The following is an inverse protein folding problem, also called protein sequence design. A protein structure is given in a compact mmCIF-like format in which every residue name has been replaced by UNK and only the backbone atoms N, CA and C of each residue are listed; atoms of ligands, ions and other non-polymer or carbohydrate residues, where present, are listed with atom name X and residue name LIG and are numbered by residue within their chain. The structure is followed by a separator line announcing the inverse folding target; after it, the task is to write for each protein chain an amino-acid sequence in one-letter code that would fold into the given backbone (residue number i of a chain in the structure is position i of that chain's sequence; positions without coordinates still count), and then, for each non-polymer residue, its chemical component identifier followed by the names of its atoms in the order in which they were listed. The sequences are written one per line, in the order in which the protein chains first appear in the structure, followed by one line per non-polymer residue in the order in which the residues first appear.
data_IF_298375594041
#
_entry.id   IF_298375594041
#
_cell.length_a   1.000
_cell.length_b   1.000
_cell.length_c   1.000
_cell.angle_alpha   90.00
_cell.angle_beta   90.00
_cell.angle_gamma   90.00
#
_symmetry.space_group_name_H-M   'P 1'
#
loop_
_entity.id
_entity.type
_entity.pdbx_description
1 polymer ?
#
# COMPACT_ATOMS: atom_id res chain seq x y z
N UNK A 1 23.78 6.47 11.49
CA UNK A 1 23.45 6.82 10.17
C UNK A 1 22.34 6.75 9.75
N UNK A 2 21.48 7.17 10.20
CA UNK A 2 19.89 7.37 9.84
C UNK A 2 19.69 7.95 8.63
N UNK A 3 18.78 6.80 7.83
CA UNK A 3 18.32 6.89 6.49
C UNK A 3 17.15 7.85 6.58
N UNK A 4 16.93 9.36 5.93
CA UNK A 4 16.22 10.39 5.53
C UNK A 4 15.44 9.48 4.39
N UNK A 5 14.11 9.56 5.06
CA UNK A 5 12.79 9.26 4.14
C UNK A 5 12.15 9.63 3.50
N UNK A 6 12.81 10.89 2.72
CA UNK A 6 12.63 11.93 2.20
C UNK A 6 12.60 12.21 0.52
N UNK A 7 13.25 10.92 0.17
CA UNK A 7 13.14 9.94 -1.51
C UNK A 7 12.79 8.99 -1.99
N UNK A 8 11.20 8.75 -2.51
CA UNK A 8 11.30 8.21 -3.10
C UNK A 8 9.44 7.76 -3.54
N UNK A 9 9.15 9.56 -3.86
CA UNK A 9 7.66 9.63 -4.62
C UNK A 9 7.83 10.18 -5.81
N UNK A 10 8.03 9.63 -6.56
CA UNK A 10 8.07 10.35 -8.12
C UNK A 10 6.81 11.00 -8.17
N UNK A 11 6.38 12.16 -7.68
CA UNK A 11 5.59 12.93 -7.85
C UNK A 11 5.97 14.29 -9.14
N UNK A 12 5.56 15.00 -9.82
CA UNK A 12 5.95 16.15 -10.03
C UNK A 12 5.57 16.88 -9.01
N UNK A 13 6.91 17.48 -9.05
CA UNK A 13 7.40 18.75 -8.32
C UNK A 13 6.86 19.78 -8.31
N UNK A 14 5.54 19.78 -7.66
CA UNK A 14 4.46 20.82 -7.40
C UNK A 14 4.73 21.78 -6.72
N UNK A 15 5.31 22.93 -7.12
CA UNK A 15 5.88 24.10 -5.43
C UNK A 15 4.84 24.80 -5.65
N UNK A 16 3.46 24.48 -5.15
CA UNK A 16 2.76 25.55 -4.55
C UNK A 16 2.26 25.67 -3.50
N UNK A 17 2.82 26.99 -2.72
CA UNK A 17 2.79 27.57 -1.79
C UNK A 17 1.68 28.35 -1.25
N UNK A 18 1.11 27.96 -0.09
CA UNK A 18 -0.25 28.23 0.17
C UNK A 18 -0.36 29.07 1.51
N UNK A 19 -0.41 30.21 2.07
CA UNK A 19 -0.96 30.91 2.91
C UNK A 19 -2.17 31.03 3.30
N UNK A 20 -2.28 30.43 4.88
CA UNK A 20 -3.65 30.41 5.62
C UNK A 20 -3.66 30.76 6.37
N UNK A 21 -4.24 32.28 6.80
CA UNK A 21 -4.79 33.15 8.24
C UNK A 21 -5.73 32.45 8.35
N UNK A 22 -5.59 31.86 10.20
CA UNK A 22 -6.31 31.40 10.90
C UNK A 22 -6.30 32.08 12.19
N UNK A 23 -7.23 32.73 13.09
CA UNK A 23 -7.50 33.74 14.13
C UNK A 23 -5.89 34.49 14.31
N UNK A 24 -5.57 35.36 13.30
CA UNK A 24 -4.68 36.23 13.27
C UNK A 24 -3.07 35.55 12.88
N UNK A 25 -3.24 33.90 13.00
CA UNK A 25 -1.98 33.21 12.76
C UNK A 25 -1.73 33.17 11.49
N UNK A 26 -0.35 33.38 10.52
CA UNK A 26 -0.56 32.55 9.46
C UNK A 26 0.01 31.00 9.44
N UNK A 27 -0.51 30.10 8.82
CA UNK A 27 0.36 28.70 8.33
C UNK A 27 0.61 28.72 6.75
N UNK A 28 1.81 28.43 6.39
CA UNK A 28 2.21 27.97 5.22
C UNK A 28 2.40 26.80 5.06
N UNK A 29 1.17 26.37 4.08
CA UNK A 29 1.03 24.83 3.35
C UNK A 29 1.40 24.74 2.11
N UNK A 30 3.21 23.90 2.46
CA UNK A 30 3.69 23.90 0.79
C UNK A 30 3.37 22.36 0.19
N UNK A 31 3.03 22.59 -1.16
CA UNK A 31 3.11 21.07 -1.55
C UNK A 31 4.04 20.42 -1.75
N UNK A 32 3.59 19.24 -1.65
CA UNK A 32 4.95 18.53 -1.48
C UNK A 32 4.87 17.06 -2.84
N UNK A 33 3.27 16.98 -3.26
CA UNK A 33 3.55 15.63 -3.91
C UNK A 33 1.83 16.18 -4.81
N UNK A 34 1.82 16.12 -5.59
CA UNK A 34 0.02 16.10 -6.68
C UNK A 34 0.30 15.12 -7.22
N UNK A 35 -1.08 14.10 -7.56
CA UNK A 35 -1.25 13.53 -8.37
C UNK A 35 -3.10 13.12 -8.78
N UNK A 36 -3.08 13.85 -10.14
CA UNK A 36 -4.69 14.08 -10.83
C UNK A 36 -5.50 14.73 -10.27
N UNK A 37 -4.83 15.75 -9.54
CA UNK A 37 -5.43 16.91 -8.50
C UNK A 37 -5.83 16.73 -7.35
N UNK A 38 -5.04 15.92 -7.00
CA UNK A 38 -4.91 15.68 -5.27
C UNK A 38 -3.86 16.36 -4.83
N UNK A 39 -3.68 16.99 -4.14
CA UNK A 39 -2.07 17.45 -3.64
C UNK A 39 -2.37 17.13 -2.47
N UNK A 40 -1.07 16.71 -2.02
CA UNK A 40 -0.41 16.71 -0.58
C UNK A 40 0.47 18.16 -0.14
N UNK A 41 0.12 18.55 1.32
CA UNK A 41 0.42 19.94 1.70
C UNK A 41 0.92 19.13 3.34
N UNK A 42 2.08 19.98 3.57
CA UNK A 42 3.47 19.88 4.23
C UNK A 42 2.63 21.39 4.91
N UNK A 43 2.45 21.47 6.39
CA UNK A 43 2.08 22.42 7.06
C UNK A 43 3.55 22.07 8.35
N UNK A 44 4.31 23.02 8.25
CA UNK A 44 5.40 22.37 9.06
C UNK A 44 5.16 23.66 10.32
N UNK A 45 5.56 23.37 11.52
CA UNK A 45 5.56 24.59 12.57
C UNK A 45 6.16 25.64 12.75
N UNK A 46 7.84 25.46 11.87
CA UNK A 46 8.46 26.67 11.86
C UNK A 46 8.08 27.57 10.85
N UNK A 47 8.09 29.02 11.88
CA UNK A 47 7.60 30.31 11.90
C UNK A 47 6.14 30.73 12.56
N UNK A 48 5.73 29.55 13.01
CA UNK A 48 4.39 30.10 14.22
C UNK A 48 4.58 30.16 15.34
N UNK A 49 3.92 31.05 15.87
CA UNK A 49 4.43 32.03 17.29
C UNK A 49 4.66 30.20 18.36
N UNK A 50 4.32 29.45 18.18
CA UNK A 50 5.03 28.48 19.34
C UNK A 50 5.07 27.45 19.22
N UNK A 51 5.48 27.51 17.71
CA UNK A 51 6.74 26.33 17.05
C UNK A 51 5.53 25.15 17.17
N UNK A 52 4.65 24.56 17.31
CA UNK A 52 4.21 23.27 17.84
C UNK A 52 3.25 23.41 16.77
N UNK A 53 2.56 21.87 16.92
CA UNK A 53 1.69 21.49 15.63
C UNK A 53 0.56 22.53 16.12
N UNK A 54 -0.34 22.78 15.71
CA UNK A 54 -1.65 23.49 15.52
C UNK A 54 -2.55 22.36 16.22
N UNK A 55 -3.59 22.82 17.08
CA UNK A 55 -4.67 22.38 17.67
C UNK A 55 -5.73 21.51 16.64
N UNK A 56 -6.41 20.54 17.25
CA UNK A 56 -7.40 20.16 16.26
C UNK A 56 -8.33 20.73 15.73
N UNK A 57 -8.65 21.77 16.64
CA UNK A 57 -9.71 23.11 16.41
C UNK A 57 -9.23 23.70 14.88
N UNK A 58 -7.72 24.32 15.22
CA UNK A 58 -7.34 25.47 14.46
C UNK A 58 -6.84 24.09 12.82
N UNK A 59 -6.77 23.23 13.43
CA UNK A 59 -6.12 22.40 11.75
C UNK A 59 -7.34 22.08 11.18
N UNK A 60 -8.75 22.01 11.64
CA UNK A 60 -9.56 21.88 10.79
C UNK A 60 -10.07 23.35 10.06
N UNK A 61 -9.98 24.39 11.04
CA UNK A 61 -10.21 25.50 10.06
C UNK A 61 -9.11 26.17 9.14
N UNK A 62 -7.73 25.14 9.33
CA UNK A 62 -6.67 25.33 8.10
C UNK A 62 -7.46 24.84 6.87
N UNK A 63 -7.77 23.54 7.56
CA UNK A 63 -8.37 22.16 6.51
C UNK A 63 -9.08 23.13 5.64
N UNK A 64 -10.54 23.91 6.04
CA UNK A 64 -11.44 24.33 5.21
C UNK A 64 -11.29 25.90 4.51
N UNK A 65 -10.01 26.34 4.96
CA UNK A 65 -9.45 27.48 3.90
C UNK A 65 -8.96 26.76 2.62
N UNK A 66 -8.16 25.95 3.07
CA UNK A 66 -7.56 25.06 1.61
C UNK A 66 -8.48 24.40 0.75
N UNK A 67 -9.39 23.87 1.27
CA UNK A 67 -10.66 23.27 0.51
C UNK A 67 -11.04 24.17 -0.01
N UNK A 68 -10.86 25.45 0.00
CA UNK A 68 -11.37 26.93 -1.27
C UNK A 68 -10.36 26.78 -2.20
N UNK A 69 -9.26 26.35 -2.21
CA UNK A 69 -8.23 26.45 -3.53
C UNK A 69 -8.10 25.10 -3.91
N UNK A 70 -8.02 23.38 -3.20
CA UNK A 70 -7.93 22.81 -3.25
C UNK A 70 -8.85 21.68 -2.90
N UNK A 71 -9.78 21.42 -3.81
CA UNK A 71 -10.37 20.41 -3.57
C UNK A 71 -10.51 18.94 -2.89
N UNK A 72 -9.32 18.50 -3.23
CA UNK A 72 -9.41 17.28 -3.13
C UNK A 72 -7.46 17.29 -2.72
N UNK A 73 -7.56 17.34 -1.35
CA UNK A 73 -6.43 17.77 -0.75
C UNK A 73 -6.00 16.80 0.93
N UNK A 74 -5.05 16.35 1.16
CA UNK A 74 -4.02 15.64 1.98
C UNK A 74 -3.37 16.97 2.76
N UNK A 75 -3.37 17.06 4.28
CA UNK A 75 -2.55 17.81 5.00
C UNK A 75 -1.61 16.98 5.93
N UNK A 76 -0.66 17.80 5.67
CA UNK A 76 0.84 17.30 6.91
C UNK A 76 1.09 17.64 7.80
N UNK A 77 0.86 18.20 8.83
CA UNK A 77 1.35 18.92 9.60
C UNK A 77 2.85 18.30 10.40
N UNK A 78 3.66 18.67 10.97
CA UNK A 78 5.25 18.54 11.58
C UNK A 78 5.46 19.66 12.60
N UNK A 79 5.80 19.27 13.41
CA UNK A 79 6.70 19.80 14.23
C UNK A 79 8.29 19.90 14.22
N UNK A 80 8.27 21.43 14.34
CA UNK A 80 9.88 22.28 14.30
C UNK A 80 11.19 20.96 14.17
N UNK A 81 11.10 19.41 15.24
CA UNK A 81 11.58 19.08 15.46
C UNK A 81 11.48 17.66 14.40
N UNK A 82 10.72 17.76 13.69
CA UNK A 82 10.21 16.76 12.48
C UNK A 82 9.85 15.08 13.56
N UNK A 83 9.50 15.45 14.50
CA UNK A 83 9.50 14.05 15.57
C UNK A 83 8.03 13.26 15.51
N UNK A 84 7.14 14.72 15.64
CA UNK A 84 5.77 14.50 15.14
C UNK A 84 5.25 15.02 14.18
N UNK A 85 4.04 13.95 14.17
CA UNK A 85 3.47 14.58 12.82
C UNK A 85 2.04 14.01 12.43
N UNK A 86 0.85 14.92 12.06
CA UNK A 86 -0.13 14.74 12.01
C UNK A 86 -0.72 14.75 10.89
N UNK A 87 -0.99 13.26 10.35
CA UNK A 87 -1.71 13.24 8.79
C UNK A 87 -3.24 13.53 8.50
N UNK A 88 -3.69 14.37 8.17
CA UNK A 88 -5.27 14.64 7.94
C UNK A 88 -5.77 14.72 6.43
N UNK A 89 -6.91 14.26 6.20
CA UNK A 89 -7.45 14.19 5.36
C UNK A 89 -9.06 14.22 5.62
N UNK A 90 -9.76 14.60 4.82
CA UNK A 90 -11.40 14.72 4.60
C UNK A 90 -11.80 14.07 3.91
N UNK A 91 -12.72 13.07 4.33
CA UNK A 91 -13.72 12.39 3.05
C UNK A 91 -14.87 13.19 3.10
N UNK A 92 -15.16 13.19 1.77
CA UNK A 92 -16.70 13.81 1.23
C UNK A 92 -17.50 12.59 0.59
N UNK A 93 -18.62 12.76 1.17
CA UNK A 93 -19.44 11.53 0.27
C UNK A 93 -21.09 12.44 0.24
N UNK A 94 -20.96 12.05 -0.77
CA UNK A 94 -22.39 12.93 -1.16
C UNK A 94 -23.55 12.42 -0.72
N UNK A 95 -24.39 13.40 -0.17
CA UNK A 95 -25.39 13.51 1.03
C UNK A 95 -25.17 13.33 2.47
N UNK A 96 -23.65 13.35 2.94
CA UNK A 96 -23.26 12.98 4.13
C UNK A 96 -22.35 14.28 4.48
N UNK A 97 -22.29 14.35 5.68
CA UNK A 97 -21.06 15.20 6.39
C UNK A 97 -19.53 14.67 5.89
N UNK A 98 -18.67 16.08 6.21
CA UNK A 98 -17.39 15.88 5.60
C UNK A 98 -16.87 14.82 7.40
N UNK A 99 -15.98 13.79 7.06
CA UNK A 99 -15.53 13.03 7.78
C UNK A 99 -14.23 13.46 8.10
N UNK A 100 -13.61 14.06 8.99
CA UNK A 100 -12.44 14.21 9.11
C UNK A 100 -11.65 13.46 9.81
N UNK A 101 -10.47 12.65 9.25
CA UNK A 101 -9.94 11.73 9.85
C UNK A 101 -8.38 12.15 9.66
N UNK A 102 -7.43 12.20 11.40
CA UNK A 102 -6.05 12.50 11.12
C UNK A 102 -5.50 10.71 11.97
N UNK A 103 -4.14 10.57 11.34
CA UNK A 103 -3.06 9.53 12.07
C UNK A 103 -2.02 10.48 12.56
N UNK A 104 -1.79 10.64 13.38
CA UNK A 104 -0.49 11.16 14.29
C UNK A 104 0.48 10.00 14.32
N UNK A 105 1.42 10.15 13.73
CA UNK A 105 2.69 9.45 13.73
C UNK A 105 3.72 10.76 15.04
N UNK A 106 4.59 9.44 15.92
CA UNK A 106 5.29 9.90 16.69
C UNK A 106 7.09 9.38 16.68
N UNK A 107 8.21 9.62 15.98
CA UNK A 107 9.34 8.93 15.58
C UNK A 107 10.06 8.47 16.99
N UNK A 108 9.78 8.81 18.43
CA UNK A 108 10.80 8.80 19.77
C UNK A 108 9.66 7.24 20.33
N UNK A 109 8.59 8.31 19.27
CA UNK A 109 7.23 6.88 20.44
C UNK A 109 6.92 5.66 19.56
N UNK A 110 6.80 5.49 18.35
CA UNK A 110 6.58 4.88 17.39
C UNK A 110 7.50 4.34 16.46
N UNK A 111 7.05 2.55 15.98
CA UNK A 111 8.09 2.15 14.66
C UNK A 111 7.83 2.97 13.18
N UNK A 112 6.31 3.83 13.39
CA UNK A 112 6.01 4.23 12.17
C UNK A 112 5.32 3.07 10.83
N UNK A 113 5.75 1.45 11.44
CA UNK A 113 5.18 0.87 10.98
C UNK A 113 3.54 0.95 10.41
N UNK A 114 2.79 1.62 10.87
CA UNK A 114 1.17 1.79 10.77
C UNK A 114 0.87 2.75 9.52
N UNK A 115 2.27 3.52 9.68
CA UNK A 115 1.77 4.88 8.42
C UNK A 115 2.68 4.28 7.55
N UNK A 116 4.07 3.47 7.41
CA UNK A 116 4.42 2.84 6.26
C UNK A 116 3.60 1.98 5.77
N UNK A 117 2.68 1.25 6.15
CA UNK A 117 1.64 0.29 5.69
C UNK A 117 0.64 0.83 4.75
N UNK A 118 0.24 2.45 5.31
CA UNK A 118 -0.85 3.10 4.78
C UNK A 118 -0.31 3.66 3.46
N UNK A 119 0.91 4.33 3.41
CA UNK A 119 1.82 4.49 2.64
C UNK A 119 2.02 3.98 1.31
N UNK A 120 2.47 2.35 1.67
CA UNK A 120 2.42 1.27 0.31
C UNK A 120 1.35 1.37 -0.34
N UNK A 121 0.35 1.23 0.95
CA UNK A 121 -1.40 0.89 0.17
C UNK A 121 -1.65 2.20 -1.11
N UNK A 122 -1.01 3.46 -0.79
CA UNK A 122 -1.50 4.54 -1.69
C UNK A 122 -0.47 4.64 -2.89
N UNK A 123 0.57 4.18 -3.44
CA UNK A 123 1.52 3.56 -4.47
C UNK A 123 0.40 3.25 -5.19
N UNK A 124 1.20 3.79 -6.66
CA UNK A 124 0.77 4.06 -7.97
C UNK A 124 2.20 3.72 -8.18
N UNK A 125 1.65 3.24 -9.69
CA UNK A 125 2.65 2.16 -10.21
C UNK A 125 2.54 3.19 -11.42
N UNK A 126 3.92 2.90 -12.35
CA UNK A 126 4.02 3.96 -13.99
C UNK A 126 2.69 3.54 -14.42
N UNK A 127 1.99 2.13 -14.67
CA UNK A 127 0.87 1.77 -15.34
C UNK A 127 -0.24 2.63 -15.18
N UNK A 128 -0.51 2.29 -14.15
CA UNK A 128 -1.84 3.03 -13.27
C UNK A 128 -1.77 4.33 -13.94
N UNK A 129 -0.86 5.11 -13.79
CA UNK A 129 -0.42 6.24 -14.45
C UNK A 129 -1.47 7.02 -15.38
N UNK A 130 -1.23 6.45 -16.27
CA UNK A 130 -1.89 6.16 -17.69
C UNK A 130 -3.32 6.54 -17.39
N UNK A 131 -4.31 5.31 -16.88
CA UNK A 131 -5.64 5.18 -16.88
C UNK A 131 -5.89 6.27 -15.22
N UNK A 132 -5.10 6.30 -14.82
CA UNK A 132 -5.29 7.00 -13.34
C UNK A 132 -6.41 8.17 -13.32
N UNK A 133 -7.33 8.59 -12.25
CA UNK A 133 -8.55 9.52 -12.48
C UNK A 133 -8.50 9.48 -10.97
N UNK A 134 -9.10 11.04 -10.68
CA UNK A 134 -9.13 12.02 -9.18
C UNK A 134 -10.26 10.76 -8.36
N UNK A 135 -10.84 10.16 -8.65
CA UNK A 135 -11.70 9.03 -8.19
C UNK A 135 -10.49 8.03 -7.48
N UNK A 136 -10.11 7.40 -8.43
CA UNK A 136 -9.44 6.60 -7.98
C UNK A 136 -8.44 6.66 -7.19
N UNK A 137 -7.53 7.93 -7.21
CA UNK A 137 -6.85 8.06 -6.49
C UNK A 137 -7.51 8.67 -5.00
N UNK A 138 -8.46 9.34 -4.69
CA UNK A 138 -9.22 10.05 -3.35
C UNK A 138 -9.48 8.50 -3.05
N UNK A 139 -10.49 7.44 -3.87
CA UNK A 139 -10.72 6.12 -3.17
C UNK A 139 -9.97 5.35 -2.54
N UNK A 140 -8.56 5.35 -3.20
CA UNK A 140 -7.47 4.48 -2.66
C UNK A 140 -6.52 5.05 -1.34
N UNK A 141 -6.68 6.67 -1.56
CA UNK A 141 -6.14 7.04 -0.21
C UNK A 141 -7.74 6.88 1.29
N UNK A 142 -8.71 7.25 0.56
CA UNK A 142 -10.06 6.52 1.73
C UNK A 142 -9.75 5.27 2.24
N UNK A 143 -9.20 4.20 1.02
CA UNK A 143 -9.68 2.83 2.11
C UNK A 143 -7.66 2.96 3.02
N UNK A 144 -6.61 3.24 2.82
CA UNK A 144 -5.74 2.93 3.61
C UNK A 144 -5.79 3.47 4.92
N UNK A 145 -6.49 5.03 4.38
CA UNK A 145 -6.52 5.59 6.02
C UNK A 145 -8.23 5.81 6.82
N UNK A 146 -8.95 4.87 6.02
CA UNK A 146 -10.62 4.88 7.24
C UNK A 146 -10.32 3.35 8.16
N UNK A 147 -9.53 2.71 7.22
CA UNK A 147 -9.64 1.70 8.05
C UNK A 147 -9.22 0.91 9.47
N UNK A 148 -10.27 1.62 10.68
CA UNK A 148 -9.68 2.07 11.97
C UNK A 148 -10.12 1.23 13.12
N UNK A 149 -10.58 -0.24 12.46
CA UNK A 149 -10.69 -0.94 13.87
C UNK A 149 -9.94 -2.91 12.99
N UNK A 150 -10.13 -2.93 12.21
CA UNK A 150 -9.71 -4.06 11.82
C UNK A 150 -8.24 -4.29 11.67
N UNK A 151 -7.47 -3.22 11.89
CA UNK A 151 -5.78 -3.00 11.84
C UNK A 151 -4.78 -3.93 12.84
N UNK A 152 -5.64 -3.97 14.42
CA UNK A 152 -4.71 -4.25 15.10
C UNK A 152 -4.49 -6.03 14.94
N UNK A 153 -5.93 -6.48 14.91
CA UNK A 153 -6.32 -7.70 15.31
C UNK A 153 -5.62 -8.54 14.06
N UNK A 154 -5.99 -7.65 12.60
CA UNK A 154 -5.53 -8.50 11.91
C UNK A 154 -4.02 -8.35 11.49
N UNK A 155 -3.21 -6.91 12.02
CA UNK A 155 -2.02 -7.36 12.25
C UNK A 155 -1.48 -8.26 13.27
N UNK A 156 -1.90 -8.24 14.10
CA UNK A 156 -1.19 -9.34 15.09
C UNK A 156 -1.71 -10.42 14.23
N UNK A 157 -2.66 -10.99 13.91
CA UNK A 157 -3.13 -12.22 12.79
C UNK A 157 -2.10 -12.69 11.85
N UNK A 158 -1.85 -11.59 10.67
CA UNK A 158 -0.60 -11.21 9.89
C UNK A 158 0.45 -11.98 10.50
N UNK A 159 1.16 -11.24 11.83
CA UNK A 159 2.29 -11.71 11.89
C UNK A 159 2.45 -12.78 12.61
N UNK A 160 1.07 -13.45 13.17
CA UNK A 160 1.07 -15.19 13.26
C UNK A 160 1.17 -15.59 11.79
N UNK A 161 0.38 -15.50 10.75
CA UNK A 161 0.76 -16.44 9.85
C UNK A 161 1.65 -16.12 9.33
N UNK A 162 2.81 -14.82 9.15
CA UNK A 162 3.73 -14.80 8.96
C UNK A 162 4.55 -15.47 9.51
N UNK A 163 5.13 -15.70 10.68
CA UNK A 163 5.72 -16.65 12.17
C UNK A 163 5.02 -18.30 11.08
N UNK A 164 3.98 -18.70 10.99
CA UNK A 164 3.77 -19.75 10.18
C UNK A 164 4.36 -19.97 9.06
N UNK A 165 4.15 -19.41 8.10
CA UNK A 165 4.67 -19.30 6.80
C UNK A 165 6.20 -19.14 6.82
N UNK A 166 6.99 -18.16 7.56
CA UNK A 166 8.38 -18.36 7.76
C UNK A 166 9.30 -19.93 8.06
N UNK A 167 8.01 -20.71 8.47
CA UNK A 167 8.95 -21.77 8.74
C UNK A 167 8.61 -23.03 8.01
N UNK A 168 7.65 -22.67 6.38
CA UNK A 168 7.76 -23.48 5.35
C UNK A 168 8.70 -22.96 4.32
N UNK A 169 9.49 -21.74 4.37
CA UNK A 169 10.24 -21.18 3.50
C UNK A 169 11.40 -22.09 3.65
N UNK A 170 12.35 -22.45 2.77
CA UNK A 170 13.47 -22.85 2.65
C UNK A 170 14.45 -22.20 1.46
N UNK A 171 15.27 -22.03 1.48
CA UNK A 171 16.38 -21.92 0.33
C UNK A 171 17.04 -20.79 0.70
N UNK A 172 16.77 -19.59 1.63
CA UNK A 172 17.75 -18.52 1.78
C UNK A 172 18.71 -18.70 2.97
N UNK A 173 19.59 -18.16 3.04
CA UNK A 173 20.73 -18.92 4.43
C UNK A 173 20.41 -17.68 4.91
N UNK A 174 19.61 -16.54 5.42
CA UNK A 174 19.73 -15.78 6.64
C UNK A 174 18.62 -15.42 6.84
N UNK A 175 18.38 -15.71 8.28
CA UNK A 175 16.65 -15.32 8.68
C UNK A 175 16.29 -14.28 8.79
N UNK A 176 16.76 -13.10 8.92
CA UNK A 176 16.53 -11.80 8.64
C UNK A 176 16.37 -11.50 6.94
N UNK A 177 16.74 -12.00 5.94
CA UNK A 177 16.31 -12.41 4.61
C UNK A 177 15.00 -12.73 4.32
N UNK A 178 15.06 -14.21 5.06
CA UNK A 178 13.63 -15.21 4.93
C UNK A 178 12.47 -14.05 5.35
N UNK A 179 13.06 -13.35 6.25
CA UNK A 179 11.63 -12.70 6.95
C UNK A 179 10.95 -11.46 6.30
N UNK A 180 12.15 -10.89 5.74
CA UNK A 180 12.18 -10.18 4.91
C UNK A 180 11.43 -10.81 3.18
N UNK A 181 11.91 -11.12 2.79
CA UNK A 181 11.38 -12.10 2.14
C UNK A 181 9.83 -12.90 1.67
N UNK A 182 9.56 -13.66 2.94
CA UNK A 182 8.12 -13.66 3.28
C UNK A 182 7.22 -12.65 3.60
N UNK A 183 7.47 -11.56 3.87
CA UNK A 183 6.82 -9.88 3.95
C UNK A 183 6.70 -9.62 2.56
N UNK A 184 7.63 -9.81 1.69
CA UNK A 184 6.87 -9.23 0.61
C UNK A 184 6.09 -10.48 -0.20
N UNK A 185 6.74 -11.57 -0.27
CA UNK A 185 5.58 -12.85 -0.91
C UNK A 185 4.32 -12.47 0.17
N UNK A 186 3.58 -12.72 1.19
CA UNK A 186 2.53 -12.59 2.02
C UNK A 186 1.82 -10.74 1.49
N UNK A 187 2.69 -9.91 0.98
CA UNK A 187 1.88 -8.50 0.85
C UNK A 187 1.85 -8.63 -0.70
N UNK A 188 2.54 -9.37 -1.90
CA UNK A 188 1.85 -10.23 -3.35
C UNK A 188 0.63 -10.45 -2.86
N UNK A 189 0.38 -11.75 -2.41
CA UNK A 189 -0.43 -13.01 -2.00
C UNK A 189 -1.34 -11.80 -1.42
N UNK A 190 -1.42 -10.80 -0.77
CA UNK A 190 -2.59 -9.90 -0.34
C UNK A 190 -3.44 -9.15 -1.28
N UNK A 191 -2.47 -8.39 -2.09
CA UNK A 191 -2.92 -7.37 -3.52
C UNK A 191 -3.76 -8.63 -4.17
N UNK A 192 -2.99 -9.93 -5.12
CA UNK A 192 -3.63 -10.85 -5.52
C UNK A 192 -5.17 -11.37 -5.23
N UNK A 193 -5.39 -11.25 -3.74
CA UNK A 193 -6.39 -11.91 -2.71
C UNK A 193 -7.55 -10.66 -2.93
N UNK A 194 -7.36 -8.94 -3.17
CA UNK A 194 -7.55 -7.98 -3.16
C UNK A 194 -8.54 -8.14 -4.56
N UNK A 195 -7.68 -8.02 -5.65
CA UNK A 195 -7.93 -8.18 -7.16
C UNK A 195 -8.70 -8.99 -7.73
N UNK A 196 -8.62 -10.12 -7.16
CA UNK A 196 -9.46 -11.74 -7.71
C UNK A 196 -10.82 -11.20 -7.48
N UNK A 197 -10.88 -11.22 -5.97
CA UNK A 197 -12.32 -10.43 -5.56
C UNK A 197 -13.06 -8.83 -6.45
N UNK A 198 -12.41 -8.66 -7.00
CA UNK A 198 -12.99 -7.83 -8.00
C UNK A 198 -13.32 -8.10 -9.21
N UNK A 199 -12.83 -9.43 -9.55
CA UNK A 199 -13.09 -9.88 -11.00
C UNK A 199 -12.27 -10.09 -11.95
N UNK A 200 -11.17 -9.06 -11.37
CA UNK A 200 -9.64 -8.91 -12.50
C UNK A 200 -8.84 -9.93 -12.70
N UNK A 201 -9.04 -11.09 -11.96
CA UNK A 201 -8.26 -12.24 -12.54
C UNK A 201 -9.68 -13.56 -12.92
N UNK A 202 -9.18 -13.21 -14.27
CA UNK A 202 -9.90 -14.46 -14.80
C UNK A 202 -11.35 -14.56 -14.64
N UNK A 203 -11.91 -13.34 -14.14
CA UNK A 203 -13.61 -13.29 -13.90
C UNK A 203 -13.18 -14.74 -12.50
N UNK A 204 -12.42 -14.80 -11.75
CA UNK A 204 -12.37 -15.91 -10.87
C UNK A 204 -12.53 -15.42 -9.33
N UNK A 205 -13.23 -15.09 -8.38
CA UNK A 205 -13.09 -14.07 -7.00
C UNK A 205 -12.52 -15.14 -6.68
N UNK A 206 -12.33 -16.77 -6.90
CA UNK A 206 -11.38 -17.73 -5.96
C UNK A 206 -10.05 -17.89 -6.48
N UNK A 207 -9.54 -17.14 -7.65
CA UNK A 207 -8.54 -17.46 -8.45
C UNK A 207 -7.23 -17.97 -7.91
N UNK A 208 -6.66 -17.60 -7.00
CA UNK A 208 -5.88 -18.27 -6.04
C UNK A 208 -5.68 -19.45 -5.95
N UNK A 209 -6.79 -19.82 -5.18
CA UNK A 209 -7.52 -21.03 -4.43
C UNK A 209 -7.78 -22.46 -5.91
N UNK A 210 -8.78 -21.67 -7.04
CA UNK A 210 -8.54 -23.10 -7.64
C UNK A 210 -7.35 -22.77 -8.45
N UNK A 211 -6.46 -21.62 -8.81
CA UNK A 211 -4.99 -21.87 -9.24
C UNK A 211 -4.18 -22.88 -8.11
N UNK A 212 -3.96 -22.79 -6.79
CA UNK A 212 -3.53 -24.11 -6.29
C UNK A 212 -4.18 -25.17 -6.34
N UNK A 213 -5.46 -25.56 -6.24
CA UNK A 213 -5.81 -26.87 -7.19
C UNK A 213 -5.73 -27.29 -8.08
N UNK A 214 -5.23 -26.20 -9.04
CA UNK A 214 -5.01 -26.64 -10.60
C UNK A 214 -3.68 -27.21 -10.40
N UNK A 215 -2.65 -26.51 -9.67
CA UNK A 215 -1.17 -27.20 -9.11
C UNK A 215 -0.95 -28.43 -8.67
N UNK A 216 -1.65 -28.30 -7.86
CA UNK A 216 -1.59 -29.87 -6.91
C UNK A 216 -2.25 -31.13 -7.95
N UNK A 217 -3.08 -30.96 -8.64
CA UNK A 217 -3.50 -31.67 -9.90
C UNK A 217 -2.40 -32.44 -10.66
N UNK A 218 -1.44 -31.17 -10.60
CA UNK A 218 -0.11 -31.44 -11.52
C UNK A 218 0.96 -32.42 -10.95
N UNK A 219 1.44 -32.11 -9.83
CA UNK A 219 2.28 -32.65 -8.96
C UNK A 219 2.57 -31.70 -7.68
N UNK A 220 3.25 -32.22 -6.49
CA UNK A 220 3.02 -31.93 -5.34
C UNK A 220 4.24 -31.13 -5.38
N UNK A 221 3.90 -29.84 -4.42
CA UNK A 221 4.79 -28.34 -4.28
C UNK A 221 5.19 -27.41 -5.49
N UNK A 222 4.34 -27.45 -6.30
CA UNK A 222 4.14 -26.71 -7.70
C UNK A 222 4.10 -25.47 -7.24
N UNK A 223 3.16 -25.33 -6.40
CA UNK A 223 2.20 -24.08 -6.60
C UNK A 223 3.09 -22.45 -6.79
N UNK A 224 4.30 -22.56 -5.96
CA UNK A 224 5.15 -21.59 -6.07
C UNK A 224 6.15 -21.14 -7.50
N UNK A 225 6.20 -22.13 -7.84
CA UNK A 225 7.84 -21.95 -8.81
C UNK A 225 7.05 -22.13 -10.00
N UNK A 226 5.85 -23.28 -10.39
CA UNK A 226 5.21 -23.68 -11.63
C UNK A 226 4.11 -22.61 -12.04
N UNK A 227 3.66 -21.58 -10.86
CA UNK A 227 2.46 -20.99 -11.06
C UNK A 227 2.76 -19.44 -10.59
N UNK A 228 2.98 -19.22 -9.04
CA UNK A 228 2.85 -18.10 -9.09
C UNK A 228 4.12 -17.01 -9.43
N UNK A 229 5.45 -17.94 -9.40
CA UNK A 229 6.47 -17.44 -10.44
C UNK A 229 6.18 -16.46 -11.62
N UNK A 230 5.36 -17.40 -12.45
CA UNK A 230 4.73 -17.24 -14.08
C UNK A 230 3.91 -15.98 -13.82
N UNK A 231 2.80 -16.02 -12.46
CA UNK A 231 2.06 -15.01 -12.34
C UNK A 231 2.34 -14.06 -11.83
N UNK A 232 3.52 -13.73 -11.80
CA UNK A 232 4.80 -12.30 -10.80
C UNK A 232 5.40 -11.70 -11.77
N UNK A 233 6.23 -12.68 -12.99
CA UNK A 233 7.05 -11.98 -13.51
C UNK A 233 6.96 -12.23 -14.74
N UNK A 234 5.88 -13.30 -15.61
CA UNK A 234 5.72 -12.77 -16.76
C UNK A 234 3.70 -12.45 -16.60
N UNK A 235 2.71 -12.51 -15.92
CA UNK A 235 1.78 -12.34 -15.76
C UNK A 235 1.34 -10.76 -15.65
N UNK A 236 1.97 -10.59 -14.33
CA UNK A 236 1.64 -8.96 -13.59
C UNK A 236 2.95 -8.16 -14.51
N UNK A 237 4.19 -8.74 -14.65
CA UNK A 237 5.23 -7.67 -15.03
C UNK A 237 5.87 -7.68 -16.28
N UNK A 238 4.39 -8.09 -17.52
CA UNK A 238 4.52 -8.23 -18.77
C UNK A 238 2.86 -7.73 -19.27
N UNK A 239 3.40 -6.87 -20.49
CA UNK A 239 2.33 -6.67 -21.10
C UNK A 239 1.35 -7.78 -21.60
N UNK A 240 -0.15 -7.86 -22.04
CA UNK A 240 -0.47 -9.22 -22.44
C UNK A 240 0.37 -9.61 -24.29
N UNK A 241 0.35 -8.57 -24.92
CA UNK A 241 1.04 -8.71 -26.07
C UNK A 241 2.35 -9.07 -26.15
N UNK A 242 3.23 -9.48 -24.88
CA UNK A 242 4.68 -9.87 -24.95
C UNK A 242 4.86 -11.54 -24.09
N UNK A 243 3.35 -11.68 -23.36
CA UNK A 243 3.38 -12.27 -22.97
C UNK A 243 3.10 -14.23 -23.80
N UNK A 244 4.26 -15.11 -23.64
CA UNK A 244 3.81 -16.17 -24.53
C UNK A 244 2.21 -17.17 -24.00
N UNK A 245 2.25 -18.01 -25.37
CA UNK A 245 1.04 -18.60 -25.59
C UNK A 245 0.87 -19.67 -24.18
N UNK A 246 2.13 -20.33 -23.33
CA UNK A 246 1.94 -21.44 -22.31
C UNK A 246 1.82 -20.57 -21.27
N UNK A 247 2.05 -19.17 -21.07
CA UNK A 247 1.41 -18.06 -19.70
C UNK A 247 0.03 -17.54 -20.39
N UNK A 248 0.16 -17.15 -21.11
CA UNK A 248 -1.61 -16.89 -21.22
C UNK A 248 -2.59 -18.19 -21.15
N UNK A 249 -2.26 -19.53 -21.35
CA UNK A 249 -2.92 -20.89 -21.37
C UNK A 249 -2.97 -20.95 -19.59
N UNK A 250 -1.92 -20.71 -18.71
CA UNK A 250 -1.70 -21.15 -17.83
C UNK A 250 -2.44 -20.03 -16.74
N UNK A 251 -2.65 -18.51 -17.12
CA UNK A 251 -2.91 -17.33 -16.11
C UNK A 251 -4.29 -17.16 -16.71
N UNK A 252 -4.83 -17.56 -17.79
CA UNK A 252 -6.12 -16.93 -18.07
C UNK A 252 -5.87 -15.34 -18.57
N UNK A 253 -7.02 -14.61 -18.33
CA UNK A 253 -7.31 -13.41 -18.70
C UNK A 253 -6.74 -12.34 -17.67
N UNK A 254 -5.65 -11.73 -17.24
CA UNK A 254 -5.31 -10.91 -15.96
C UNK A 254 -4.96 -9.65 -16.80
N UNK A 255 -4.77 -8.84 -15.66
CA UNK A 255 -4.35 -7.72 -16.15
C UNK A 255 -2.71 -7.49 -15.86
N UNK A 256 -1.80 -6.40 -16.59
CA UNK A 256 -1.02 -6.05 -16.59
C UNK A 256 -1.10 -5.29 -15.30
N UNK A 257 0.37 -5.15 -14.40
CA UNK A 257 0.37 -4.58 -13.49
C UNK A 257 1.79 -3.87 -13.04
N UNK A 258 2.98 -3.43 -14.39
CA UNK A 258 4.03 -2.75 -14.11
C UNK A 258 5.24 -3.24 -13.23
N UNK A 259 5.08 -4.13 -12.70
CA UNK A 259 6.26 -5.70 -12.09
C UNK A 259 6.32 -4.24 -10.96
N UNK A 260 5.11 -3.71 -10.44
CA UNK A 260 5.66 -2.92 -9.30
C UNK A 260 6.03 -3.40 -8.00
N UNK A 261 4.94 -4.16 -7.33
CA UNK A 261 5.42 -5.57 -5.88
C UNK A 261 6.07 -6.54 -6.68
N UNK A 262 5.76 -6.73 -7.68
CA UNK A 262 5.51 -8.09 -8.99
C UNK A 262 6.94 -8.28 -9.34
N UNK A 263 7.93 -7.42 -9.64
CA UNK A 263 9.21 -7.12 -10.30
C UNK A 263 9.70 -8.72 -9.39
N UNK A 264 11.11 -8.93 -10.03
CA UNK A 264 11.62 -10.43 -9.30
C UNK A 264 12.68 -9.37 -8.41
N UNK A 265 12.22 -9.94 -6.83
CA UNK A 265 13.18 -9.13 -5.75
C UNK A 265 14.62 -10.02 -5.98
N UNK A 266 15.73 -9.01 -5.26
CA UNK A 266 16.88 -9.31 -5.34
C UNK A 266 17.10 -10.49 -4.86
N UNK A 267 16.34 -11.25 -4.01
CA UNK A 267 16.57 -12.45 -3.34
C UNK A 267 16.08 -13.60 -4.17
N UNK A 268 15.18 -13.36 -5.01
CA UNK A 268 14.52 -14.67 -5.81
C UNK A 268 15.77 -14.60 -7.02
N UNK A 269 16.62 -12.74 -7.50
CA UNK A 269 17.40 -13.46 -8.19
C UNK A 269 18.71 -14.09 -7.68
N UNK A 270 19.09 -13.57 -6.34
CA UNK A 270 20.12 -14.33 -5.51
C UNK A 270 19.92 -15.80 -5.48
N UNK A 271 18.67 -16.07 -5.04
CA UNK A 271 18.45 -17.53 -4.28
C UNK A 271 17.23 -18.80 -5.06
N UNK A 272 16.45 -18.00 -6.02
CA UNK A 272 15.42 -18.20 -6.65
C UNK A 272 15.15 -19.53 -7.01
N UNK A 273 16.31 -20.78 -7.48
CA UNK A 273 16.05 -21.72 -8.03
C UNK A 273 16.32 -22.57 -6.53
N UNK A 274 16.71 -22.13 -5.60
CA UNK A 274 17.04 -22.88 -4.00
C UNK A 274 15.66 -22.65 -3.46
N UNK A 275 14.65 -21.76 -3.53
CA UNK A 275 13.91 -21.05 -2.72
C UNK A 275 12.65 -22.52 -3.17
N UNK A 276 12.74 -22.59 -1.83
CA UNK A 276 11.16 -23.66 -2.03
C UNK A 276 10.16 -23.13 -0.54
N UNK A 277 8.90 -23.69 -1.11
CA UNK A 277 8.16 -23.22 -0.50
C UNK A 277 6.77 -24.39 -0.74
N UNK A 278 5.86 -24.96 0.23
CA UNK A 278 5.55 -26.62 0.04
C UNK A 278 3.81 -25.74 -0.20
N UNK A 279 2.98 -26.20 -0.91
CA UNK A 279 1.75 -25.92 -1.46
C UNK A 279 0.78 -25.91 0.39
N UNK A 280 1.19 -26.46 1.02
CA UNK A 280 0.85 -26.31 2.51
C UNK A 280 0.88 -24.81 3.13
N UNK A 281 1.72 -24.16 2.75
CA UNK A 281 1.61 -22.82 3.10
C UNK A 281 0.55 -22.23 2.57
N UNK A 282 0.47 -21.99 1.49
CA UNK A 282 -0.69 -21.60 0.59
C UNK A 282 -1.80 -21.98 1.05
N UNK A 283 -2.28 -22.84 1.58
CA UNK A 283 -3.54 -23.80 1.43
C UNK A 283 -3.47 -23.18 3.31
N UNK A 284 -2.53 -22.63 4.08
CA UNK A 284 -2.82 -22.45 5.20
C UNK A 284 -3.23 -20.86 5.36
N UNK A 285 -2.70 -20.14 4.37
CA UNK A 285 -2.40 -18.68 4.19
C UNK A 285 -3.77 -18.51 3.53
N UNK A 286 -4.52 -18.99 2.60
CA UNK A 286 -6.07 -18.76 1.46
C UNK A 286 -7.25 -18.78 2.78
N UNK A 287 -7.05 -19.87 3.76
CA UNK A 287 -8.00 -19.83 4.49
C UNK A 287 -7.98 -19.00 5.56
N UNK A 288 -7.26 -17.92 6.03
CA UNK A 288 -6.77 -16.83 7.08
C UNK A 288 -7.29 -15.63 6.03
N UNK A 289 -7.09 -15.87 4.79
CA UNK A 289 -7.59 -14.50 3.98
C UNK A 289 -9.15 -14.84 3.74
N UNK A 290 -10.07 -15.53 3.55
CA UNK A 290 -11.37 -16.41 3.41
C UNK A 290 -11.77 -15.43 4.85
N UNK A 291 -11.01 -16.11 6.31
CA UNK A 291 -11.68 -15.65 7.21
C UNK A 291 -11.87 -14.18 7.44
N UNK A 292 -11.06 -13.56 6.69
CA UNK A 292 -10.98 -11.97 6.91
C UNK A 292 -12.05 -11.57 6.41
N UNK A 293 -12.46 -11.80 5.18
CA UNK A 293 -13.50 -10.87 4.39
C UNK A 293 -14.76 -11.12 4.84
N UNK A 294 -14.96 -12.02 6.20
CA UNK A 294 -16.61 -12.16 6.61
C UNK A 294 -16.11 -10.88 8.27
N UNK A 295 -15.24 -10.60 7.97
CA UNK A 295 -15.00 -9.59 9.29
C UNK A 295 -14.97 -8.11 9.18
N UNK A 296 -14.88 -7.71 7.22
CA UNK A 296 -15.58 -6.42 6.67
C UNK A 296 -16.71 -6.13 6.55
#
# INVERSE_FOLDING_TARGET
MKPSLHKNLDGDHHTQILPITVDETEYTLTAIAEKRGMVVFECAATGVSDESIPDYATRRKIQKQVAKSVHEHFIIYTDAEKTTQIWQWVKREQGKPDACREHRYNSNEQSGDSLIQKLRAIVFTLEEEEDLSLPDVTGRVGAAFYAERVTKKFYDRFKKEHDVFLKFLKGIPDREMQKWYVSVMLNRLMFIYFIQKRGFLNNDENYLLTKLADSQSRGINGYYKEFLCPLFFEGFAKPEAERSRDVKRLLGKIPYLNGGIFQQHQLETLHGENIDIPDKAFEQLFRFFEQYQQEI
#
